data_IF_485804125089
#
_entry.id   IF_485804125089
#
_cell.length_a   1.000
_cell.length_b   1.000
_cell.length_c   1.000
_cell.angle_alpha   90.00
_cell.angle_beta   90.00
_cell.angle_gamma   90.00
#
_symmetry.space_group_name_H-M   'P 1'
#
loop_
_entity.id
_entity.type
_entity.pdbx_description
1 polymer ?
#
# COMPACT_ATOMS: atom_id res chain seq x y z
N UNK A 1 -13.69 -8.64 -19.36
CA UNK A 1 -12.81 -8.21 -19.71
C UNK A 1 -12.76 -7.11 -18.22
N UNK A 2 -11.34 -7.49 -18.23
CA UNK A 2 -10.86 -6.79 -16.50
C UNK A 2 -10.94 -5.16 -16.66
N UNK A 3 -11.95 -4.75 -15.34
CA UNK A 3 -12.19 -3.27 -15.67
C UNK A 3 -11.03 -3.29 -14.69
N UNK A 4 -9.63 -2.09 -15.97
CA UNK A 4 -8.48 -1.38 -15.58
C UNK A 4 -9.02 -0.13 -14.88
N UNK A 5 -9.05 -0.12 -13.78
CA UNK A 5 -9.77 0.44 -12.82
C UNK A 5 -8.01 1.82 -13.22
N UNK A 6 -8.56 3.15 -13.57
CA UNK A 6 -7.35 4.19 -13.54
C UNK A 6 -6.47 4.13 -12.27
N UNK A 7 -4.82 3.76 -12.51
CA UNK A 7 -4.14 4.52 -11.25
C UNK A 7 -4.79 5.54 -10.67
N UNK A 8 -5.29 5.68 -9.36
CA UNK A 8 -5.04 7.25 -8.76
C UNK A 8 -4.60 6.48 -7.49
N UNK A 9 -3.89 7.97 -6.95
CA UNK A 9 -3.41 7.71 -5.23
C UNK A 9 -3.77 9.30 -5.02
N UNK A 10 -3.95 9.09 -3.20
CA UNK A 10 -4.78 10.40 -3.04
C UNK A 10 -3.93 10.17 -1.39
N UNK A 11 -3.16 11.56 -1.20
CA UNK A 11 -3.06 11.59 0.36
C UNK A 11 -4.63 12.38 0.37
N UNK A 12 -4.75 11.66 2.12
CA UNK A 12 -6.06 11.91 3.05
C UNK A 12 -5.50 12.22 4.53
N UNK A 13 -6.07 13.21 5.20
CA UNK A 13 -6.10 13.65 6.32
C UNK A 13 -6.87 11.74 6.87
N UNK A 14 -6.16 10.99 7.84
CA UNK A 14 -7.14 10.26 8.81
C UNK A 14 -6.36 10.53 10.17
N UNK A 15 -8.28 10.82 11.02
CA UNK A 15 -7.92 10.63 12.58
C UNK A 15 -7.91 9.14 12.85
N UNK A 16 -7.02 9.27 13.96
CA UNK A 16 -6.67 7.81 14.69
C UNK A 16 -6.23 8.09 16.02
N UNK A 17 -7.50 7.64 17.03
CA UNK A 17 -7.17 7.29 18.71
C UNK A 17 -6.32 6.50 19.05
N UNK A 18 -4.92 6.89 19.68
CA UNK A 18 -3.47 6.43 19.97
C UNK A 18 -4.34 6.09 21.30
N UNK A 19 -4.21 4.69 21.86
CA UNK A 19 -3.68 4.24 23.17
C UNK A 19 -2.40 3.52 23.26
N UNK A 20 -1.95 4.03 24.29
CA UNK A 20 -0.17 3.37 24.43
C UNK A 20 -0.74 3.55 26.28
N UNK A 21 0.24 2.17 26.64
CA UNK A 21 -0.08 1.60 27.81
C UNK A 21 0.79 2.62 29.07
N UNK A 22 -0.12 3.06 30.08
CA UNK A 22 -0.12 4.22 31.43
C UNK A 22 -0.12 5.70 31.04
N UNK A 23 -0.97 5.59 29.54
CA UNK A 23 -0.44 7.32 28.76
C UNK A 23 -2.64 7.31 28.86
N UNK A 24 -2.40 8.63 28.46
CA UNK A 24 -3.69 9.37 28.71
C UNK A 24 -4.27 9.29 27.05
N UNK A 25 -5.17 8.67 26.34
CA UNK A 25 -5.51 8.19 25.12
C UNK A 25 -5.71 9.79 24.11
N UNK A 26 -6.02 9.65 22.80
CA UNK A 26 -5.32 10.57 22.74
C UNK A 26 -5.36 10.91 20.61
N UNK A 27 -6.26 11.51 20.44
CA UNK A 27 -6.55 11.18 18.76
C UNK A 27 -5.44 12.58 18.23
N UNK A 28 -4.77 11.54 17.21
CA UNK A 28 -3.65 11.90 16.28
C UNK A 28 -4.37 12.28 14.26
N UNK A 29 -4.09 13.09 14.21
CA UNK A 29 -4.53 13.35 12.41
C UNK A 29 -3.41 13.08 11.77
N UNK A 30 -3.47 12.25 11.12
CA UNK A 30 -1.78 11.87 10.10
C UNK A 30 -2.44 11.89 8.61
N UNK A 31 -1.72 12.17 7.49
CA UNK A 31 -1.39 11.53 6.60
C UNK A 31 -1.70 10.37 5.87
N UNK A 32 -2.24 9.65 5.25
CA UNK A 32 -2.66 8.52 4.70
C UNK A 32 -3.09 8.36 3.32
N UNK A 33 -2.73 7.01 2.38
CA UNK A 33 -2.56 6.96 1.28
C UNK A 33 -3.88 6.24 0.58
N UNK A 34 -4.79 6.41 -0.11
CA UNK A 34 -5.44 6.06 -0.53
C UNK A 34 -5.88 6.28 -2.05
N UNK A 35 -6.21 4.99 -2.77
CA UNK A 35 -6.41 4.84 -4.11
C UNK A 35 -6.87 3.69 -4.61
N UNK A 36 -6.54 3.39 -5.93
CA UNK A 36 -6.71 2.16 -6.94
C UNK A 36 -5.37 1.94 -7.37
N UNK A 37 -4.98 0.75 -7.52
CA UNK A 37 -3.79 0.45 -8.16
C UNK A 37 -3.93 -0.59 -9.14
N UNK A 38 -2.55 -0.68 -10.12
CA UNK A 38 -2.61 -1.51 -11.18
C UNK A 38 -2.30 -2.85 -10.63
N UNK A 39 -3.05 -4.13 -10.41
CA UNK A 39 -2.58 -5.36 -10.61
C UNK A 39 -3.21 -6.41 -11.47
N UNK A 40 -2.40 -7.33 -11.82
CA UNK A 40 -3.20 -8.25 -12.54
C UNK A 40 -1.89 -9.55 -12.73
N UNK A 41 -2.09 -10.46 -12.72
CA UNK A 41 -1.31 -11.98 -13.07
C UNK A 41 -1.18 -12.08 -14.84
N UNK A 42 0.16 -12.97 -15.10
CA UNK A 42 0.56 -13.58 -16.11
C UNK A 42 1.52 -14.43 -16.04
N UNK A 43 1.48 -15.30 -16.91
CA UNK A 43 2.11 -16.65 -17.11
C UNK A 43 3.30 -16.73 -15.91
N UNK A 44 3.67 -17.18 -15.78
CA UNK A 44 5.72 -16.80 -15.57
C UNK A 44 6.15 -17.15 -16.87
N UNK A 45 7.95 -16.20 -17.12
CA UNK A 45 8.43 -16.98 -17.92
C UNK A 45 9.72 -17.80 -17.70
N UNK A 46 10.10 -18.26 -18.66
CA UNK A 46 11.07 -19.34 -18.53
C UNK A 46 12.50 -19.15 -17.13
N UNK A 47 12.27 -17.80 -17.29
CA UNK A 47 13.24 -17.30 -16.20
C UNK A 47 12.58 -17.99 -14.78
N UNK A 48 11.65 -17.51 -14.48
CA UNK A 48 10.99 -18.30 -13.43
C UNK A 48 10.75 -19.39 -12.91
N UNK A 49 10.63 -20.22 -14.39
CA UNK A 49 9.86 -21.66 -14.29
C UNK A 49 11.11 -21.91 -14.14
N UNK A 50 12.35 -21.97 -14.45
CA UNK A 50 13.71 -22.60 -14.71
C UNK A 50 14.31 -22.75 -12.82
N UNK A 51 13.95 -21.62 -12.38
CA UNK A 51 13.94 -21.33 -10.21
C UNK A 51 13.35 -22.40 -9.56
N UNK A 52 12.11 -22.23 -10.05
CA UNK A 52 10.90 -22.69 -9.23
C UNK A 52 9.85 -23.48 -10.46
N UNK A 53 9.94 -24.42 -11.06
CA UNK A 53 8.78 -25.07 -11.53
C UNK A 53 7.67 -24.81 -11.32
N UNK A 54 7.03 -24.98 -10.39
CA UNK A 54 5.98 -25.19 -9.61
C UNK A 54 5.23 -23.16 -9.59
N UNK A 55 6.13 -22.50 -9.66
CA UNK A 55 5.43 -20.80 -10.24
C UNK A 55 5.30 -20.74 -11.43
N UNK A 56 3.95 -20.93 -11.86
CA UNK A 56 2.88 -21.11 -13.11
C UNK A 56 2.75 -19.19 -13.25
N UNK A 57 2.41 -18.98 -12.56
CA UNK A 57 1.47 -17.69 -12.62
C UNK A 57 2.45 -16.52 -11.71
N UNK A 58 3.00 -15.33 -12.53
CA UNK A 58 3.49 -14.42 -11.87
C UNK A 58 2.00 -12.82 -11.66
N UNK A 59 2.12 -12.59 -10.32
CA UNK A 59 1.39 -11.57 -10.24
C UNK A 59 1.88 -9.92 -9.85
N UNK A 60 1.57 -9.46 -10.34
CA UNK A 60 2.28 -8.08 -10.26
C UNK A 60 0.92 -6.96 -10.28
N UNK A 61 1.54 -6.54 -8.89
CA UNK A 61 1.15 -5.49 -8.12
C UNK A 61 2.07 -3.86 -8.02
N UNK A 62 1.16 -2.91 -8.19
CA UNK A 62 1.58 -1.77 -7.26
C UNK A 62 0.45 -1.57 -6.24
N UNK A 63 0.67 -1.00 -5.64
CA UNK A 63 0.79 -0.27 -4.02
C UNK A 63 0.70 1.17 -3.97
N UNK A 64 -0.47 2.00 -3.06
CA UNK A 64 -0.61 3.33 -2.83
C UNK A 64 0.60 3.37 -1.40
N UNK A 65 1.46 4.25 -1.59
CA UNK A 65 2.21 4.16 -0.43
C UNK A 65 2.75 5.33 0.11
N UNK A 66 3.23 5.80 1.03
CA UNK A 66 4.14 7.51 1.73
C UNK A 66 5.05 7.36 1.06
N UNK A 67 5.77 7.99 0.45
CA UNK A 67 7.01 8.13 -0.55
C UNK A 67 7.73 9.25 0.87
N UNK A 68 7.29 10.19 1.23
CA UNK A 68 7.92 10.73 1.94
C UNK A 68 7.00 11.67 3.24
N UNK A 69 7.57 11.97 4.30
CA UNK A 69 7.09 12.39 5.44
C UNK A 69 8.14 13.14 6.15
N UNK A 70 7.30 13.71 6.95
CA UNK A 70 7.77 15.47 7.74
C UNK A 70 7.75 14.84 9.05
N UNK A 71 8.24 15.08 9.73
CA UNK A 71 8.49 14.68 11.03
C UNK A 71 7.99 16.25 11.96
N UNK A 72 6.65 15.72 12.90
CA UNK A 72 5.76 17.21 13.62
C UNK A 72 5.99 16.77 14.91
N UNK A 73 6.61 17.39 15.88
CA UNK A 73 6.75 17.41 17.33
C UNK A 73 5.82 18.67 17.84
N UNK A 74 4.50 17.94 19.30
CA UNK A 74 4.27 18.46 19.43
C UNK A 74 4.72 19.08 20.51
N UNK A 75 4.50 20.79 20.32
CA UNK A 75 4.81 21.84 21.55
C UNK A 75 4.11 22.13 22.66
#
# INVERSE_FOLDING_TARGET
MPRVSRKTFQIKGHTQRISIPDCVEFDITTNACRGYCVSFSIPSNEATLRVNPNQLLTSVGQCCNIMETEDVSDH
#
